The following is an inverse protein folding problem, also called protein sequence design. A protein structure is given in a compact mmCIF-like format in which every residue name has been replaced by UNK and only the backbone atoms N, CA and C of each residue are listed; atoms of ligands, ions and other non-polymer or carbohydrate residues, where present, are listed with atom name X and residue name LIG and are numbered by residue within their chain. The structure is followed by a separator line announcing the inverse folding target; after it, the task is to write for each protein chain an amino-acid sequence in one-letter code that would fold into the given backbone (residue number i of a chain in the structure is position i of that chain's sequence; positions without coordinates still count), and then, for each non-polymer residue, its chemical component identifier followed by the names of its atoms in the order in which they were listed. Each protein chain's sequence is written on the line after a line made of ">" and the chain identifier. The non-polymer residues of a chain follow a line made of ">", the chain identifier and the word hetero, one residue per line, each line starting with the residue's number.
data_IF_394681301725
#
_entry.id   IF_394681301725
#
_cell.length_a   1.000
_cell.length_b   1.000
_cell.length_c   1.000
_cell.angle_alpha   90.00
_cell.angle_beta   90.00
_cell.angle_gamma   90.00
#
_symmetry.space_group_name_H-M   'P 1'
#
loop_
_entity.id
_entity.type
_entity.pdbx_description
1 polymer ?
#
# COMPACT_ATOMS: atom_id res chain seq x y z
N UNK A 1 27.02 18.40 -63.95
CA UNK A 1 26.92 17.82 -63.13
C UNK A 1 27.29 18.52 -61.86
N UNK A 2 27.42 20.02 -61.91
CA UNK A 2 27.69 20.44 -60.49
C UNK A 2 26.26 20.87 -60.39
N UNK A 3 25.32 21.30 -60.62
CA UNK A 3 23.84 21.55 -60.25
C UNK A 3 23.08 20.58 -59.83
N UNK A 4 23.25 19.28 -59.91
CA UNK A 4 22.59 18.17 -59.22
C UNK A 4 22.91 18.13 -57.82
N UNK A 5 24.83 17.90 -57.61
CA UNK A 5 25.05 18.11 -56.51
C UNK A 5 24.53 19.57 -55.29
N UNK A 6 24.04 20.21 -56.42
CA UNK A 6 23.50 21.57 -55.06
C UNK A 6 22.35 21.51 -54.83
N UNK A 7 21.89 20.51 -55.70
CA UNK A 7 20.42 20.29 -55.48
C UNK A 7 19.97 19.63 -54.02
N UNK A 8 20.87 18.76 -53.76
CA UNK A 8 21.25 17.25 -53.02
C UNK A 8 21.85 18.11 -51.71
N UNK A 9 22.73 19.12 -51.86
CA UNK A 9 23.53 19.32 -50.56
C UNK A 9 22.12 20.76 -49.79
N UNK A 10 21.11 21.19 -50.45
CA UNK A 10 20.10 22.12 -50.24
C UNK A 10 18.58 21.23 -49.92
N UNK A 11 19.01 19.86 -50.42
CA UNK A 11 17.51 19.36 -49.90
C UNK A 11 17.89 18.68 -48.12
N UNK A 12 19.67 18.06 -48.23
CA UNK A 12 19.96 18.00 -46.97
C UNK A 12 19.79 19.38 -45.87
N UNK A 13 20.25 20.43 -46.17
CA UNK A 13 19.65 21.55 -44.97
C UNK A 13 18.70 21.78 -44.97
N UNK A 14 17.69 21.32 -45.44
CA UNK A 14 16.54 22.28 -45.47
C UNK A 14 15.85 20.74 -44.76
N UNK A 15 15.94 19.67 -44.40
CA UNK A 15 15.59 18.55 -43.50
C UNK A 15 16.54 18.47 -42.14
N UNK A 16 17.68 19.72 -41.94
CA UNK A 16 17.97 19.51 -40.47
C UNK A 16 17.39 20.65 -39.90
N UNK A 17 16.42 21.79 -39.95
CA UNK A 17 15.74 22.67 -39.88
C UNK A 17 14.50 22.27 -39.14
N UNK A 18 14.07 20.83 -39.82
CA UNK A 18 12.80 20.55 -39.24
C UNK A 18 12.48 19.76 -37.95
N UNK A 19 13.31 20.15 -37.09
CA UNK A 19 13.13 19.58 -35.88
C UNK A 19 13.75 20.64 -34.87
N UNK A 20 13.04 21.70 -34.56
CA UNK A 20 13.56 22.38 -32.93
C UNK A 20 11.76 23.48 -33.18
N UNK A 21 11.00 22.08 -32.69
CA UNK A 21 9.57 23.03 -32.17
C UNK A 21 10.12 22.73 -30.75
N UNK A 22 11.14 23.82 -30.21
CA UNK A 22 11.64 23.55 -28.51
C UNK A 22 9.67 23.68 -27.86
N UNK A 23 9.92 22.27 -27.07
CA UNK A 23 8.14 22.26 -26.75
C UNK A 23 8.14 22.42 -25.24
N UNK A 24 7.91 23.90 -25.16
CA UNK A 24 8.08 24.63 -23.96
C UNK A 24 7.07 24.29 -23.16
N UNK A 25 7.47 23.30 -22.17
CA UNK A 25 6.26 22.56 -21.28
C UNK A 25 5.54 23.51 -20.46
N UNK A 26 4.16 23.83 -20.81
CA UNK A 26 3.24 25.11 -20.11
C UNK A 26 2.97 24.41 -18.89
N UNK A 27 3.78 25.03 -17.87
CA UNK A 27 3.28 24.91 -16.25
C UNK A 27 2.80 25.94 -15.85
N UNK A 28 1.82 26.24 -16.58
CA UNK A 28 1.32 27.44 -16.14
C UNK A 28 -0.40 27.03 -15.22
N UNK A 29 -0.36 27.04 -14.22
CA UNK A 29 -1.55 26.58 -13.37
C UNK A 29 -2.01 27.09 -12.24
N UNK A 30 -3.36 27.49 -11.28
CA UNK A 30 -3.52 28.04 -10.09
C UNK A 30 -3.56 27.18 -8.85
N UNK A 31 -3.44 27.38 -8.18
CA UNK A 31 -4.10 26.35 -6.75
C UNK A 31 -5.39 26.56 -6.36
N UNK A 32 -5.87 25.53 -5.93
CA UNK A 32 -7.43 25.72 -4.90
C UNK A 32 -7.40 27.00 -4.18
N UNK A 33 -8.62 27.65 -4.13
CA UNK A 33 -8.26 28.83 -3.20
C UNK A 33 -9.94 28.38 -2.03
N UNK A 34 -10.45 27.72 -2.73
CA UNK A 34 -11.47 26.96 -1.24
C UNK A 34 -11.57 25.48 -1.13
N UNK A 35 -11.20 25.54 0.14
CA UNK A 35 -11.36 23.94 0.82
C UNK A 35 -12.75 23.80 1.42
N UNK A 36 -13.00 22.48 1.09
CA UNK A 36 -14.62 21.91 1.77
C UNK A 36 -14.40 20.56 2.44
N UNK A 37 -14.74 20.46 3.87
CA UNK A 37 -15.06 19.22 4.21
C UNK A 37 -15.38 19.62 6.10
N UNK A 38 -16.21 18.37 6.33
CA UNK A 38 -16.87 18.27 7.93
C UNK A 38 -15.94 19.23 8.60
N UNK A 39 -16.70 19.79 9.81
CA UNK A 39 -15.85 20.53 10.41
C UNK A 39 -15.87 19.67 11.81
N UNK A 40 -16.25 18.18 11.93
CA UNK A 40 -16.23 17.47 12.97
C UNK A 40 -16.11 16.36 12.17
N UNK A 41 -16.03 15.48 13.02
CA UNK A 41 -16.04 13.91 12.73
C UNK A 41 -15.62 13.04 13.90
N UNK A 42 -16.95 12.27 14.16
CA UNK A 42 -16.78 10.94 14.97
C UNK A 42 -16.53 9.84 14.31
N UNK A 43 -14.90 9.29 14.53
CA UNK A 43 -14.35 8.46 13.60
C UNK A 43 -14.96 6.87 14.16
N UNK A 44 -15.14 6.38 13.02
CA UNK A 44 -15.41 4.71 13.12
C UNK A 44 -14.58 4.15 12.33
N UNK A 45 -13.38 3.19 12.67
CA UNK A 45 -12.55 2.53 11.72
C UNK A 45 -12.88 1.24 11.12
N UNK A 46 -14.11 1.02 11.69
CA UNK A 46 -14.85 0.41 10.72
C UNK A 46 -15.92 0.68 9.72
N UNK A 47 -15.91 1.66 9.52
CA UNK A 47 -16.95 2.30 8.68
C UNK A 47 -16.22 2.51 7.08
N UNK A 48 -17.22 1.78 6.37
CA UNK A 48 -16.83 1.60 5.05
C UNK A 48 -17.02 3.06 4.06
N UNK A 49 -18.15 3.66 4.68
CA UNK A 49 -18.35 5.20 4.43
C UNK A 49 -17.09 6.16 4.23
N UNK A 50 -16.75 6.52 3.34
CA UNK A 50 -15.35 7.30 3.59
C UNK A 50 -15.56 8.84 4.07
N UNK A 51 -14.54 9.89 4.27
CA UNK A 51 -15.26 10.90 4.57
C UNK A 51 -14.33 11.71 3.15
N UNK A 52 -15.24 12.49 2.62
CA UNK A 52 -14.87 13.13 1.48
C UNK A 52 -14.38 14.64 1.97
N UNK A 53 -13.21 14.71 1.42
CA UNK A 53 -12.53 16.30 0.99
C UNK A 53 -12.84 16.89 -0.40
N UNK A 54 -12.68 17.53 -0.17
CA UNK A 54 -13.13 18.86 -1.82
C UNK A 54 -12.65 20.23 -1.53
N UNK A 55 -12.40 20.54 -3.21
CA UNK A 55 -11.92 21.91 -3.04
C UNK A 55 -12.32 22.52 -4.76
N UNK A 56 -12.12 23.75 -4.61
CA UNK A 56 -12.56 24.64 -6.36
C UNK A 56 -10.94 25.78 -5.92
N UNK A 57 -11.65 26.41 -7.15
CA UNK A 57 -10.66 27.05 -7.62
C UNK A 57 -9.13 27.09 -8.51
N UNK A 58 -9.21 25.84 -8.49
CA UNK A 58 -7.48 25.32 -9.03
C UNK A 58 -7.35 25.21 -10.49
N UNK A 59 -6.67 25.10 -10.94
CA UNK A 59 -6.69 24.12 -12.48
C UNK A 59 -5.62 25.14 -13.37
N UNK A 60 -5.30 24.57 -15.11
CA UNK A 60 -4.75 25.07 -15.91
C UNK A 60 -5.60 25.61 -16.90
N UNK A 61 -5.31 26.65 -17.18
CA UNK A 61 -6.18 27.60 -18.35
C UNK A 61 -6.30 27.14 -20.04
N UNK A 62 -4.82 26.06 -19.98
CA UNK A 62 -4.74 25.68 -21.03
C UNK A 62 -5.66 24.26 -21.22
N UNK A 63 -6.52 23.63 -20.05
CA UNK A 63 -6.78 22.39 -20.03
C UNK A 63 -6.12 21.61 -20.19
N UNK A 64 -5.02 21.51 -19.64
CA UNK A 64 -3.52 20.43 -18.95
C UNK A 64 -3.86 19.90 -17.60
N UNK A 65 -3.64 18.46 -17.80
CA UNK A 65 -4.20 18.12 -15.94
C UNK A 65 -3.23 18.47 -15.31
N UNK A 66 -3.81 18.90 -13.96
CA UNK A 66 -3.16 19.53 -12.95
C UNK A 66 -3.35 18.30 -11.55
N UNK A 67 -2.11 17.77 -11.15
CA UNK A 67 -2.37 16.91 -10.21
C UNK A 67 -2.23 17.48 -8.77
N UNK A 68 -3.14 16.65 -7.89
CA UNK A 68 -3.20 17.15 -6.40
C UNK A 68 -2.47 16.22 -5.27
N UNK A 69 -2.58 16.78 -4.52
CA UNK A 69 -1.60 16.18 -3.40
C UNK A 69 -3.00 17.12 -2.10
N UNK A 70 -3.14 16.07 -1.25
CA UNK A 70 -3.45 16.89 0.41
C UNK A 70 -2.91 16.44 1.21
N UNK A 71 -2.12 17.73 1.68
CA UNK A 71 -1.36 17.44 3.07
C UNK A 71 -2.18 17.11 4.37
N UNK A 72 -1.66 16.64 5.11
CA UNK A 72 -2.12 16.64 6.41
C UNK A 72 -1.46 17.15 7.51
N UNK A 73 -1.78 17.62 9.09
CA UNK A 73 -0.77 18.29 10.47
C UNK A 73 -1.82 18.31 11.15
N UNK A 74 -1.18 18.35 12.10
CA UNK A 74 -1.37 18.84 13.56
C UNK A 74 -1.50 19.88 13.26
N UNK A 75 -2.45 20.83 14.40
CA UNK A 75 -3.37 21.83 14.39
C UNK A 75 -2.45 23.26 14.32
N UNK A 76 -1.01 22.99 15.07
CA UNK A 76 -0.20 24.09 15.28
C UNK A 76 0.76 23.54 13.84
N UNK A 77 0.95 22.78 13.14
CA UNK A 77 1.68 22.27 11.99
C UNK A 77 2.13 23.52 11.39
N UNK A 78 2.77 23.90 10.42
CA UNK A 78 3.13 24.20 9.27
C UNK A 78 3.36 23.76 7.84
N UNK A 79 3.11 22.53 7.83
CA UNK A 79 3.19 21.18 6.08
C UNK A 79 4.56 21.81 5.78
N UNK A 80 5.16 21.76 6.81
CA UNK A 80 7.19 21.30 6.35
C UNK A 80 7.45 20.09 6.58
N UNK A 81 6.59 19.25 7.53
CA UNK A 81 6.58 17.92 7.70
C UNK A 81 5.62 17.33 8.08
N UNK A 82 4.40 17.35 7.02
CA UNK A 82 2.83 16.74 7.13
C UNK A 82 3.15 15.80 7.78
N UNK A 83 1.80 15.36 8.62
CA UNK A 83 1.82 13.84 9.10
C UNK A 83 1.35 12.77 8.41
N UNK A 84 0.66 13.33 7.06
CA UNK A 84 0.50 12.24 5.73
C UNK A 84 0.15 13.54 4.50
N UNK A 85 0.70 12.97 3.42
CA UNK A 85 0.58 13.52 1.94
C UNK A 85 -0.16 12.27 1.49
N UNK A 86 -1.54 11.91 0.91
CA UNK A 86 -2.49 11.44 0.19
C UNK A 86 -2.74 12.52 -1.27
N UNK A 87 -2.74 11.16 -2.32
CA UNK A 87 -2.97 11.75 -3.56
C UNK A 87 -4.38 12.20 -3.55
N UNK A 88 -4.95 12.93 -4.19
CA UNK A 88 -6.33 13.34 -4.96
C UNK A 88 -6.91 12.07 -5.65
N UNK A 89 -8.30 11.83 -5.27
CA UNK A 89 -9.22 11.02 -6.31
C UNK A 89 -8.42 10.58 -7.68
N UNK A 90 -7.92 9.76 -8.08
CA UNK A 90 -7.55 9.26 -9.63
C UNK A 90 -6.34 10.46 -9.57
N UNK A 91 -5.98 10.91 -8.58
CA UNK A 91 -4.53 11.88 -8.51
C UNK A 91 -4.65 13.18 -9.24
N UNK A 92 -6.00 13.82 -9.95
CA UNK A 92 -6.66 15.11 -10.88
C UNK A 92 -7.96 14.96 -10.41
N UNK A 93 -8.60 14.26 -9.44
CA UNK A 93 -9.93 14.94 -8.81
C UNK A 93 -9.83 15.59 -8.22
N UNK A 94 -10.48 16.92 -7.67
CA UNK A 94 -10.81 18.14 -7.08
C UNK A 94 -11.04 17.76 -5.54
N UNK A 95 -11.02 16.07 -5.18
CA UNK A 95 -11.67 15.44 -3.84
C UNK A 95 -11.01 14.52 -3.63
N UNK A 96 -10.89 14.40 -2.79
CA UNK A 96 -10.26 13.15 -1.76
C UNK A 96 -11.13 12.84 -1.12
N UNK A 97 -11.73 11.24 -1.24
CA UNK A 97 -12.28 10.22 -0.51
C UNK A 97 -11.24 9.35 0.58
N UNK A 98 -11.16 9.61 2.08
CA UNK A 98 -10.39 9.11 2.57
C UNK A 98 -11.14 8.20 3.49
N UNK A 99 -10.72 7.11 4.07
CA UNK A 99 -11.51 6.30 5.03
C UNK A 99 -11.04 7.01 6.47
N UNK A 100 -12.13 6.53 7.54
CA UNK A 100 -11.84 6.57 8.59
C UNK A 100 -10.40 6.25 9.51
N UNK A 101 -10.18 4.77 8.75
CA UNK A 101 -8.71 4.77 9.83
C UNK A 101 -7.63 5.37 9.34
N UNK A 102 -7.39 5.87 7.99
CA UNK A 102 -6.48 6.70 7.87
C UNK A 102 -6.58 7.87 8.35
N UNK A 103 -7.79 8.30 8.53
CA UNK A 103 -8.11 9.52 9.56
C UNK A 103 -7.46 9.46 10.81
N UNK A 104 -7.75 8.19 11.36
CA UNK A 104 -7.46 7.68 12.44
C UNK A 104 -5.93 7.57 12.65
N UNK A 105 -5.48 7.15 11.98
CA UNK A 105 -3.10 7.19 11.83
C UNK A 105 -3.39 8.29 12.15
N UNK A 106 -3.89 9.52 11.01
CA UNK A 106 -3.45 11.19 11.01
C UNK A 106 -3.50 11.43 12.49
N UNK A 107 -4.83 11.05 12.85
CA UNK A 107 -5.25 11.87 14.36
C UNK A 107 -4.30 11.09 15.86
N UNK A 108 -3.68 9.78 15.44
CA UNK A 108 -2.98 9.08 16.10
C UNK A 108 -1.54 10.10 16.25
N UNK A 109 -1.20 10.32 15.05
CA UNK A 109 0.07 11.04 14.35
C UNK A 109 0.27 12.60 15.22
N UNK A 110 -0.92 12.72 14.91
CA UNK A 110 -1.20 14.56 15.48
C UNK A 110 -1.10 14.37 17.26
N UNK A 111 -1.45 13.52 18.00
CA UNK A 111 -1.06 13.30 19.29
C UNK A 111 -2.93 12.79 19.70
N UNK A 112 -3.69 13.23 19.17
CA UNK A 112 -4.90 12.35 19.48
C UNK A 112 -5.03 11.14 20.59
N UNK A 113 -5.09 10.75 21.80
CA UNK A 113 -5.62 9.44 22.35
C UNK A 113 -6.71 9.22 21.66
N UNK A 114 -6.93 7.69 22.14
CA UNK A 114 -7.95 6.98 21.82
C UNK A 114 -8.97 7.53 22.96
N UNK A 115 -10.56 8.02 22.56
CA UNK A 115 -11.87 8.38 22.45
C UNK A 115 -11.21 9.86 23.13
N UNK A 116 -9.86 10.69 22.77
CA UNK A 116 -10.00 12.02 22.62
C UNK A 116 -10.49 12.37 21.53
N UNK A 117 -10.49 14.13 21.72
CA UNK A 117 -10.92 14.93 20.73
C UNK A 117 -9.77 15.83 20.60
N UNK A 118 -9.68 16.28 19.45
CA UNK A 118 -8.60 17.16 18.44
C UNK A 118 -8.52 17.60 17.18
N UNK A 119 -7.94 18.86 17.02
CA UNK A 119 -7.92 19.32 15.70
C UNK A 119 -6.80 18.47 15.11
N UNK A 120 -7.59 18.25 13.44
CA UNK A 120 -6.02 18.65 12.47
C UNK A 120 -6.60 19.23 11.51
N UNK A 121 -5.18 19.91 10.86
CA UNK A 121 -6.13 20.36 9.69
C UNK A 121 -4.73 20.02 7.85
N UNK A 122 -5.38 20.79 7.21
CA UNK A 122 -5.18 19.83 5.95
C UNK A 122 -4.97 21.12 5.01
N UNK A 123 -4.29 21.17 4.14
CA UNK A 123 -4.28 21.81 2.63
C UNK A 123 -3.61 20.94 1.18
N UNK A 124 -4.05 21.92 0.02
CA UNK A 124 -3.78 21.15 -0.89
C UNK A 124 -2.79 21.67 -1.73
N UNK A 125 -1.35 20.92 -2.33
CA UNK A 125 -0.37 20.84 -3.50
C UNK A 125 -1.19 20.53 -4.40
N UNK A 126 -0.68 21.24 -5.64
CA UNK A 126 -1.03 21.22 -7.40
C UNK A 126 0.52 21.12 -7.92
N UNK A 127 -0.08 20.03 -9.25
CA UNK A 127 1.39 20.30 -9.77
C UNK A 127 1.19 20.14 -11.05
N UNK A 128 2.04 20.72 -12.03
CA UNK A 128 1.76 20.37 -13.06
C UNK A 128 3.25 20.77 -14.16
N UNK A 129 3.55 20.01 -15.18
CA UNK A 129 5.16 19.91 -15.73
C UNK A 129 6.63 19.99 -14.58
N UNK A 130 6.16 19.64 -13.13
CA UNK A 130 7.24 19.46 -12.71
C UNK A 130 7.47 20.59 -11.56
N UNK A 131 6.60 21.37 -12.19
CA UNK A 131 6.57 22.65 -10.80
C UNK A 131 5.06 21.91 -9.63
N UNK A 132 5.27 22.64 -8.52
CA UNK A 132 4.78 22.16 -7.56
C UNK A 132 3.98 23.38 -6.66
N UNK A 133 3.20 24.04 -6.17
CA UNK A 133 2.49 24.84 -5.81
C UNK A 133 1.40 24.95 -4.49
N UNK A 134 1.39 25.07 -3.27
CA UNK A 134 1.07 24.85 -2.13
C UNK A 134 -0.40 26.10 -2.07
N UNK A 135 -1.88 25.72 -2.01
CA UNK A 135 -2.72 26.48 -1.22
C UNK A 135 -2.26 27.24 -0.61
N UNK A 136 -2.81 28.44 -0.17
CA UNK A 136 -2.54 29.22 0.46
C UNK A 136 -3.82 29.07 1.91
N UNK A 137 -5.09 28.52 1.43
CA UNK A 137 -5.93 28.15 2.14
C UNK A 137 -5.49 26.52 3.04
N UNK A 138 -6.47 26.84 4.36
CA UNK A 138 -6.07 25.89 5.38
C UNK A 138 -7.42 25.96 6.02
N UNK A 139 -8.14 24.23 5.80
CA UNK A 139 -9.35 23.97 6.43
C UNK A 139 -9.09 22.95 8.03
N UNK A 140 -9.74 23.25 9.14
CA UNK A 140 -9.31 22.54 10.32
C UNK A 140 -10.63 21.32 10.18
N UNK A 141 -10.53 20.73 10.85
CA UNK A 141 -11.31 19.14 11.31
C UNK A 141 -10.93 19.29 12.35
N UNK A 142 -12.28 19.07 13.65
CA UNK A 142 -12.22 18.47 14.66
C UNK A 142 -12.66 17.01 14.90
N UNK A 143 -11.47 16.01 15.19
CA UNK A 143 -11.42 14.50 15.00
C UNK A 143 -11.86 14.48 16.77
N UNK A 144 -12.61 13.18 16.78
CA UNK A 144 -13.15 12.78 18.14
C UNK A 144 -12.91 11.20 17.39
N UNK A 145 -11.66 10.39 18.21
CA UNK A 145 -11.31 9.16 18.20
C UNK A 145 -12.28 8.10 18.85
N UNK A 146 -12.68 7.24 18.08
CA UNK A 146 -13.15 5.92 18.76
C UNK A 146 -12.16 5.19 19.78
N UNK A 147 -12.34 4.07 20.17
CA UNK A 147 -11.83 3.02 20.79
C UNK A 147 -10.54 2.75 19.93
N UNK A 148 -9.34 2.49 20.62
CA UNK A 148 -8.05 2.04 20.21
C UNK A 148 -7.00 1.55 20.62
N UNK A 149 -5.52 1.12 20.24
CA UNK A 149 -4.78 0.86 20.83
C UNK A 149 -3.78 2.06 20.64
N UNK A 150 -2.68 3.36 21.07
CA UNK A 150 -2.04 3.80 20.83
C UNK A 150 -0.93 3.05 20.36
N UNK A 151 -0.24 2.05 21.20
CA UNK A 151 0.87 1.71 20.79
C UNK A 151 0.96 0.48 19.64
N UNK A 152 1.06 0.77 18.64
CA UNK A 152 1.07 0.30 17.13
C UNK A 152 2.81 -0.82 17.65
N UNK A 153 2.89 -1.80 17.49
CA UNK A 153 4.05 -3.03 17.73
C UNK A 153 4.95 -1.97 15.93
N UNK A 154 6.25 -2.49 16.50
CA UNK A 154 7.36 -2.21 15.90
C UNK A 154 7.01 -4.25 14.88
N UNK A 155 7.22 -4.66 15.75
CA UNK A 155 7.38 -6.12 15.34
C UNK A 155 5.89 -6.96 16.09
N UNK A 156 5.48 -7.89 16.19
CA UNK A 156 4.15 -8.62 16.24
C UNK A 156 4.39 -10.60 16.13
N UNK A 157 4.15 -11.01 17.22
CA UNK A 157 4.68 -11.87 17.18
C UNK A 157 2.88 -12.85 17.69
N UNK A 158 2.68 -14.15 16.95
CA UNK A 158 1.90 -15.25 17.41
C UNK A 158 2.75 -16.14 18.51
N UNK A 159 1.48 -16.40 19.46
CA UNK A 159 1.43 -16.91 20.72
C UNK A 159 0.80 -17.81 20.88
N UNK A 160 0.22 -19.17 21.83
CA UNK A 160 -0.70 -20.06 21.62
C UNK A 160 -0.99 -21.30 21.63
N UNK A 161 -1.80 -21.93 22.21
CA UNK A 161 -1.60 -23.30 22.27
C UNK A 161 -2.41 -24.17 20.30
N UNK A 162 -3.08 -23.09 20.16
CA UNK A 162 -3.15 -23.54 18.86
C UNK A 162 -2.41 -22.71 17.46
N UNK A 163 -1.12 -22.76 17.72
CA UNK A 163 0.06 -22.20 17.32
C UNK A 163 0.51 -23.71 16.90
N UNK A 164 1.80 -23.70 15.55
CA UNK A 164 2.14 -24.86 15.22
C UNK A 164 3.11 -25.23 15.77
N UNK A 165 3.97 -24.45 16.77
CA UNK A 165 5.05 -24.76 17.94
C UNK A 165 4.16 -24.74 19.33
N UNK A 166 3.32 -25.14 19.19
CA UNK A 166 1.99 -25.67 20.62
C UNK A 166 2.54 -24.10 21.46
N UNK A 167 2.64 -23.22 21.42
CA UNK A 167 3.07 -21.94 21.94
C UNK A 167 4.38 -22.11 22.69
N UNK A 168 5.47 -22.52 22.18
CA UNK A 168 6.67 -22.84 22.63
C UNK A 168 7.25 -21.39 21.68
N UNK A 169 7.22 -20.59 22.24
CA UNK A 169 8.11 -19.22 21.75
C UNK A 169 7.07 -18.96 20.97
N UNK A 170 7.13 -17.34 20.20
CA UNK A 170 6.52 -16.70 19.23
C UNK A 170 6.76 -16.96 17.78
N UNK A 171 5.71 -17.21 16.92
CA UNK A 171 6.10 -17.17 15.45
C UNK A 171 5.83 -15.86 14.62
N UNK A 172 7.40 -15.00 14.51
CA UNK A 172 6.97 -14.11 13.82
C UNK A 172 6.11 -13.43 13.16
N UNK A 173 5.35 -12.44 12.82
CA UNK A 173 4.81 -11.83 11.78
C UNK A 173 5.56 -10.99 10.79
N UNK A 174 5.18 -10.77 9.50
CA UNK A 174 5.47 -9.81 8.55
C UNK A 174 4.66 -8.49 8.53
N UNK A 175 5.64 -7.05 8.76
CA UNK A 175 4.60 -6.07 9.02
C UNK A 175 4.44 -5.96 7.47
N UNK A 176 3.18 -5.89 6.64
CA UNK A 176 3.25 -5.33 5.30
C UNK A 176 2.96 -4.14 5.14
N UNK A 177 2.70 -3.44 6.18
CA UNK A 177 2.38 -1.90 6.09
C UNK A 177 2.15 -1.41 7.36
N UNK A 178 2.26 -0.12 7.78
CA UNK A 178 2.36 0.38 9.22
C UNK A 178 1.18 0.18 9.83
N UNK A 179 1.17 -0.89 10.94
CA UNK A 179 0.02 -1.07 11.41
C UNK A 179 -0.38 -2.57 11.44
N UNK A 180 -0.26 -2.90 9.83
CA UNK A 180 -0.71 -4.05 9.08
C UNK A 180 0.38 -5.46 9.55
N UNK A 181 0.05 -6.51 10.03
CA UNK A 181 1.21 -7.54 10.38
C UNK A 181 0.19 -8.94 9.69
N UNK A 182 1.06 -9.43 8.85
CA UNK A 182 0.20 -10.78 8.52
C UNK A 182 1.41 -12.25 8.40
N UNK A 183 0.71 -13.27 8.73
CA UNK A 183 1.26 -14.51 8.52
C UNK A 183 0.66 -15.62 7.92
N UNK A 184 1.73 -16.41 7.61
CA UNK A 184 0.95 -17.72 7.08
C UNK A 184 1.56 -18.81 7.75
N UNK A 185 0.35 -19.88 8.26
CA UNK A 185 0.19 -20.58 9.72
C UNK A 185 -1.06 -21.53 9.83
N UNK A 186 -0.60 -22.52 10.02
CA UNK A 186 -1.96 -23.83 10.02
C UNK A 186 -2.35 -23.74 11.56
N UNK A 187 -3.51 -23.39 11.79
CA UNK A 187 -4.29 -23.57 13.36
C UNK A 187 -4.39 -24.73 13.72
N UNK A 188 -4.08 -25.53 14.76
CA UNK A 188 -4.71 -26.50 15.93
C UNK A 188 -5.90 -25.68 16.73
N UNK A 189 -7.00 -26.27 17.02
CA UNK A 189 -7.99 -25.84 17.79
C UNK A 189 -7.48 -25.42 19.37
N UNK A 190 -7.40 -24.50 19.74
CA UNK A 190 -6.81 -24.07 21.00
C UNK A 190 -7.23 -22.31 20.91
N UNK A 191 -5.95 -21.94 21.24
CA UNK A 191 -6.14 -20.30 21.37
C UNK A 191 -5.05 -19.67 21.26
N UNK A 192 -5.24 -18.76 20.95
CA UNK A 192 -3.87 -17.46 20.02
C UNK A 192 -4.00 -16.23 20.87
N UNK A 193 -2.71 -15.85 20.80
CA UNK A 193 -2.73 -14.26 21.47
C UNK A 193 -1.45 -13.59 20.72
N UNK A 194 -1.52 -12.06 20.85
CA UNK A 194 -0.21 -11.67 19.77
C UNK A 194 0.41 -10.75 20.94
N UNK A 195 2.52 -10.83 20.56
CA UNK A 195 2.89 -9.82 21.60
C UNK A 195 3.82 -9.03 20.58
N UNK A 196 4.09 -7.76 21.45
CA UNK A 196 4.96 -6.62 20.50
C UNK A 196 6.61 -6.95 20.74
N UNK A 197 6.77 -8.19 21.25
CA UNK A 197 7.91 -9.07 21.28
C UNK A 197 8.27 -10.47 22.46
N UNK A 198 9.07 -10.76 22.11
CA UNK A 198 9.77 -12.24 22.40
C UNK A 198 10.29 -11.88 23.93
N UNK A 199 11.20 -11.25 23.83
CA UNK A 199 12.06 -10.53 25.75
C UNK A 199 11.57 -8.83 25.75
N UNK A 200 11.97 -8.36 26.82
CA UNK A 200 11.64 -7.67 27.61
C UNK A 200 10.17 -6.58 27.77
N UNK A 201 10.22 -5.49 27.97
CA UNK A 201 9.22 -4.94 28.20
C UNK A 201 7.85 -5.21 26.57
N UNK A 202 6.81 -6.28 27.20
CA UNK A 202 6.20 -6.63 26.07
C UNK A 202 4.95 -6.55 26.40
N UNK A 203 3.98 -5.71 24.98
CA UNK A 203 2.60 -5.53 25.09
C UNK A 203 1.55 -7.20 24.22
N UNK A 204 0.55 -7.20 25.10
CA UNK A 204 -0.23 -8.71 24.53
C UNK A 204 -1.16 -7.72 24.08
N UNK A 205 -1.96 -8.78 22.83
CA UNK A 205 -3.40 -8.37 22.92
C UNK A 205 -3.66 -9.43 21.92
N UNK A 206 -5.02 -9.07 21.47
CA UNK A 206 -5.81 -10.68 21.55
C UNK A 206 -7.32 -10.30 20.55
N UNK A 207 -7.86 -11.08 19.80
CA UNK A 207 -9.56 -10.52 19.51
C UNK A 207 -10.31 -11.16 20.83
N UNK A 208 -11.36 -9.91 20.87
CA UNK A 208 -12.43 -10.37 21.53
C UNK A 208 -13.63 -10.52 21.25
N UNK A 209 -14.55 -11.28 22.37
CA UNK A 209 -16.14 -11.71 21.14
C UNK A 209 -16.62 -10.89 20.26
N UNK A 210 -16.42 -9.84 20.48
CA UNK A 210 -16.97 -9.02 18.93
C UNK A 210 -16.02 -8.74 18.10
N UNK A 211 -15.12 -9.26 17.78
CA UNK A 211 -14.04 -9.81 16.28
C UNK A 211 -12.72 -8.35 16.36
N UNK A 212 -12.89 -7.71 17.65
CA UNK A 212 -12.16 -6.36 17.68
C UNK A 212 -10.73 -6.85 18.65
N UNK A 213 -9.51 -6.12 17.93
CA UNK A 213 -8.46 -6.33 18.42
C UNK A 213 -7.93 -5.44 20.15
N UNK A 214 -7.82 -5.89 21.44
CA UNK A 214 -7.62 -5.63 22.42
C UNK A 214 -6.33 -5.74 22.76
N UNK A 215 -5.95 -4.83 23.26
CA UNK A 215 -4.60 -4.29 24.26
C UNK A 215 -4.83 -4.93 25.78
N UNK A 216 -4.20 -6.44 26.55
CA UNK A 216 -4.17 -6.86 27.22
C UNK A 216 -3.95 -8.56 27.29
N UNK A 217 -4.12 -9.32 28.54
CA UNK A 217 -3.90 -10.87 28.69
C UNK A 217 -4.38 -11.58 27.73
N UNK A 218 -5.83 -11.29 27.26
CA UNK A 218 -6.48 -12.10 26.50
C UNK A 218 -6.21 -13.27 25.96
N UNK A 219 -7.12 -14.40 25.55
CA UNK A 219 -6.84 -15.15 24.47
C UNK A 219 -8.22 -14.98 23.63
N UNK A 220 -7.92 -15.39 22.43
CA UNK A 220 -8.40 -15.60 20.91
C UNK A 220 -8.69 -16.80 20.98
N UNK A 221 -10.15 -17.69 21.03
CA UNK A 221 -10.14 -19.16 20.27
C UNK A 221 -10.71 -19.34 19.15
N UNK A 222 -9.61 -20.46 18.74
CA UNK A 222 -9.70 -20.68 16.99
C UNK A 222 -9.77 -22.19 16.83
N UNK A 223 -11.04 -22.22 15.95
CA UNK A 223 -10.85 -23.72 15.40
C UNK A 223 -10.05 -24.20 14.65
N UNK A 224 -9.63 -25.60 14.31
CA UNK A 224 -8.31 -26.30 13.61
C UNK A 224 -8.52 -25.50 11.87
N UNK A 225 -7.88 -25.55 11.67
CA UNK A 225 -7.75 -25.32 10.03
C UNK A 225 -7.04 -26.60 9.34
N UNK A 226 -7.69 -27.14 8.25
CA UNK A 226 -6.91 -27.95 7.55
C UNK A 226 -6.05 -27.51 6.31
N UNK A 227 -6.16 -26.21 6.05
CA UNK A 227 -5.34 -25.69 5.38
C UNK A 227 -4.43 -24.69 5.97
N UNK A 228 -3.21 -24.45 4.97
CA UNK A 228 -3.06 -23.13 5.64
C UNK A 228 -3.68 -21.21 5.64
N UNK A 229 -3.38 -20.99 6.73
CA UNK A 229 -4.56 -19.85 7.06
C UNK A 229 -3.53 -18.71 6.87
N UNK A 230 -3.82 -17.55 6.02
CA UNK A 230 -3.04 -16.33 6.50
C UNK A 230 -4.07 -15.67 7.44
N UNK A 231 -3.34 -15.08 8.34
CA UNK A 231 -4.05 -14.07 9.53
C UNK A 231 -2.95 -12.85 8.97
N UNK A 232 -4.17 -11.90 8.89
CA UNK A 232 -3.70 -10.55 9.26
C UNK A 232 -4.26 -9.61 10.13
N UNK A 233 -3.91 -9.04 11.01
CA UNK A 233 -3.53 -8.28 12.03
C UNK A 233 -3.58 -6.83 11.61
N UNK A 234 -4.67 -6.17 12.21
CA UNK A 234 -4.78 -4.62 11.33
C UNK A 234 -5.24 -4.13 12.58
N UNK A 235 -3.70 -2.83 12.95
CA UNK A 235 -4.19 -1.98 14.35
C UNK A 235 -4.84 -0.73 13.72
N UNK A 236 -4.83 -0.18 12.80
CA UNK A 236 -5.43 0.83 12.03
C UNK A 236 -6.67 0.36 12.10
N UNK A 237 -7.69 -0.95 11.56
CA UNK A 237 -9.15 -0.81 11.73
C UNK A 237 -9.53 -2.05 12.70
N UNK A 238 -8.52 -2.26 13.76
CA UNK A 238 -8.75 -2.66 15.19
C UNK A 238 -9.37 -4.22 14.58
N UNK A 239 -8.64 -4.88 13.83
CA UNK A 239 -9.67 -6.29 13.34
C UNK A 239 -8.22 -7.34 13.22
N UNK A 240 -8.85 -8.98 12.68
CA UNK A 240 -7.97 -9.90 12.67
C UNK A 240 -9.16 -10.66 11.49
N UNK A 241 -8.59 -10.72 9.97
CA UNK A 241 -8.99 -11.44 9.17
C UNK A 241 -8.72 -12.57 8.85
N UNK A 242 -8.57 -13.67 8.07
CA UNK A 242 -8.09 -14.79 8.04
C UNK A 242 -8.77 -15.85 7.13
N UNK A 243 -7.79 -15.94 6.15
CA UNK A 243 -8.38 -16.53 4.68
C UNK A 243 -7.35 -17.61 4.56
N UNK A 244 -8.21 -18.59 3.81
CA UNK A 244 -7.25 -19.99 3.52
C UNK A 244 -6.77 -19.71 2.05
N UNK A 245 -5.53 -20.40 2.65
CA UNK A 245 -4.80 -20.73 1.58
C UNK A 245 -4.37 -21.77 1.32
N UNK A 246 -4.52 -22.23 0.11
CA UNK A 246 -4.50 -23.84 -0.51
C UNK A 246 -2.82 -24.24 0.28
N UNK A 247 -2.73 -25.70 0.58
CA UNK A 247 -1.17 -26.31 0.84
C UNK A 247 0.13 -26.35 -0.01
N UNK A 248 -0.32 -25.89 -0.96
CA UNK A 248 0.75 -25.36 -1.94
C UNK A 248 0.98 -24.30 -2.77
N UNK A 249 2.05 -23.76 -3.38
CA UNK A 249 2.34 -22.65 -4.16
C UNK A 249 2.61 -22.75 -4.90
N UNK A 250 2.56 -23.01 -6.88
CA UNK A 250 2.71 -22.68 -7.19
C UNK A 250 3.37 -21.47 -8.07
N UNK A 251 4.93 -21.60 -8.39
CA UNK A 251 6.22 -20.87 -9.20
C UNK A 251 5.80 -21.15 -10.69
N UNK A 252 5.83 -19.88 -11.05
CA UNK A 252 5.09 -19.94 -12.85
C UNK A 252 6.13 -19.02 -13.25
N UNK A 253 6.54 -19.43 -14.61
CA UNK A 253 7.58 -18.63 -15.11
C UNK A 253 7.18 -18.21 -16.47
N UNK A 254 7.64 -16.55 -16.44
CA UNK A 254 6.92 -15.61 -17.31
C UNK A 254 7.06 -15.89 -18.51
N UNK A 255 7.87 -16.24 -19.15
CA UNK A 255 8.33 -16.82 -20.64
C UNK A 255 7.26 -17.50 -21.43
N UNK A 256 7.02 -18.64 -20.38
CA UNK A 256 6.23 -20.17 -21.12
C UNK A 256 4.36 -19.84 -20.29
N UNK A 257 4.16 -19.06 -19.24
CA UNK A 257 3.06 -19.56 -17.98
C UNK A 257 2.98 -21.03 -17.53
N UNK A 258 3.74 -21.58 -17.53
CA UNK A 258 4.13 -22.78 -17.26
C UNK A 258 4.58 -23.28 -15.54
N UNK A 259 3.99 -24.21 -14.88
CA UNK A 259 4.10 -24.48 -13.50
C UNK A 259 5.51 -24.76 -14.02
N UNK A 260 6.92 -24.19 -13.02
CA UNK A 260 8.26 -24.71 -12.68
C UNK A 260 8.58 -25.54 -11.40
N UNK A 261 7.74 -24.98 -10.22
CA UNK A 261 7.50 -25.63 -9.04
C UNK A 261 6.59 -25.38 -8.28
N UNK A 262 6.21 -26.44 -7.77
CA UNK A 262 5.04 -26.43 -6.36
C UNK A 262 5.46 -26.90 -5.29
N UNK A 263 5.39 -25.25 -4.57
CA UNK A 263 5.88 -25.78 -3.24
C UNK A 263 5.07 -26.28 -2.66
N UNK A 264 4.96 -26.82 -0.98
CA UNK A 264 4.56 -27.13 -0.09
C UNK A 264 4.67 -26.86 0.84
N UNK A 265 3.43 -26.67 1.89
CA UNK A 265 3.76 -25.82 3.23
C UNK A 265 4.85 -26.89 4.38
N UNK A 266 5.59 -26.30 4.75
CA UNK A 266 6.59 -27.21 5.89
C UNK A 266 6.89 -26.63 7.03
N UNK A 267 5.59 -25.70 7.66
CA UNK A 267 5.81 -24.74 8.94
C UNK A 267 6.17 -23.71 8.69
N UNK A 268 5.84 -22.80 9.62
CA UNK A 268 6.51 -21.30 10.15
C UNK A 268 6.31 -20.70 8.79
N UNK A 269 5.15 -20.39 8.00
CA UNK A 269 4.69 -19.76 6.74
C UNK A 269 5.80 -20.32 6.19
N UNK A 270 6.38 -21.21 5.53
CA UNK A 270 7.44 -21.77 4.54
C UNK A 270 6.81 -22.34 3.16
N UNK A 271 7.06 -22.34 2.67
CA UNK A 271 6.70 -23.13 1.41
C UNK A 271 7.93 -23.33 0.78
N UNK A 272 8.16 -24.73 0.48
CA UNK A 272 9.27 -25.30 0.03
C UNK A 272 9.26 -25.78 -0.84
N UNK A 273 9.98 -26.49 -2.41
CA UNK A 273 10.24 -27.15 -3.56
C UNK A 273 10.97 -26.90 -4.31
N UNK A 274 11.42 -27.58 -5.38
CA UNK A 274 12.37 -27.76 -6.33
C UNK A 274 11.90 -27.51 -7.99
N UNK A 275 13.08 -26.69 -8.40
CA UNK A 275 12.10 -26.76 -9.97
C UNK A 275 13.00 -25.96 -10.85
N UNK A 276 13.48 -25.95 -12.15
CA UNK A 276 14.54 -25.67 -13.08
C UNK A 276 14.14 -24.21 -13.19
N UNK A 277 14.78 -23.17 -12.75
CA UNK A 277 14.91 -21.95 -12.70
C UNK A 277 16.07 -21.77 -13.72
N UNK A 278 15.05 -20.74 -14.83
CA UNK A 278 15.44 -20.55 -16.27
C UNK A 278 15.65 -19.01 -16.45
N UNK A 279 16.54 -19.05 -17.08
CA UNK A 279 16.40 -17.76 -17.85
C UNK A 279 16.74 -17.77 -19.57
N UNK A 280 15.51 -16.46 -20.21
CA UNK A 280 16.14 -16.50 -21.89
C UNK A 280 16.65 -15.09 -22.26
N UNK A 281 18.04 -15.54 -22.61
CA UNK A 281 18.78 -14.11 -23.07
C UNK A 281 18.58 -14.31 -24.92
N UNK A 282 18.44 -13.27 -25.16
CA UNK A 282 18.48 -13.23 -27.27
C UNK A 282 19.52 -13.03 -27.53
N UNK A 283 20.58 -12.62 -26.50
CA UNK A 283 22.06 -12.48 -26.79
C UNK A 283 22.98 -13.73 -26.83
N UNK A 284 22.15 -14.92 -26.69
CA UNK A 284 22.67 -16.18 -26.41
C UNK A 284 21.89 -17.58 -26.76
N UNK A 285 22.13 -17.73 -27.93
CA UNK A 285 21.49 -18.97 -28.88
C UNK A 285 21.12 -20.08 -27.85
N UNK A 286 22.20 -20.64 -26.26
CA UNK A 286 22.10 -21.67 -26.02
C UNK A 286 20.73 -21.72 -25.06
N UNK A 287 20.23 -20.63 -24.53
CA UNK A 287 18.59 -20.42 -23.97
C UNK A 287 17.94 -20.94 -24.94
N UNK A 288 17.69 -20.86 -25.79
CA UNK A 288 16.67 -21.23 -26.59
C UNK A 288 15.49 -20.15 -26.60
N UNK A 289 16.00 -18.75 -26.88
CA UNK A 289 14.98 -17.42 -26.70
C UNK A 289 13.80 -17.14 -28.31
N UNK A 290 12.78 -17.31 -27.98
CA UNK A 290 11.69 -17.27 -29.33
C UNK A 290 12.52 -16.13 -29.83
N UNK A 291 12.37 -16.27 -31.56
CA UNK A 291 12.09 -14.42 -32.20
C UNK A 291 11.91 -13.37 -31.96
N UNK A 292 11.17 -13.47 -30.82
CA UNK A 292 10.09 -12.31 -30.65
C UNK A 292 10.83 -11.67 -29.10
N UNK A 293 11.55 -12.40 -28.60
CA UNK A 293 11.69 -12.04 -27.36
C UNK A 293 13.20 -10.99 -27.27
N UNK A 294 13.00 -9.55 -26.95
CA UNK A 294 13.81 -8.45 -27.13
C UNK A 294 14.52 -8.00 -25.97
N UNK A 295 14.22 -9.03 -24.85
CA UNK A 295 14.94 -8.51 -23.45
C UNK A 295 15.23 -9.88 -23.12
N UNK A 296 16.08 -10.23 -21.41
CA UNK A 296 16.17 -10.83 -20.50
C UNK A 296 14.95 -11.79 -20.14
N UNK A 297 14.22 -12.50 -20.34
CA UNK A 297 13.41 -12.99 -19.66
C UNK A 297 13.67 -13.82 -17.93
N UNK A 298 13.44 -13.20 -17.52
CA UNK A 298 13.88 -14.04 -16.10
C UNK A 298 12.43 -14.18 -15.15
N UNK A 299 11.17 -13.38 -15.03
CA UNK A 299 10.76 -13.16 -14.30
C UNK A 299 9.68 -14.22 -14.16
N UNK A 300 9.62 -14.69 -12.79
CA UNK A 300 8.62 -15.72 -11.93
C UNK A 300 7.34 -15.04 -11.24
N UNK A 301 6.82 -15.40 -10.86
CA UNK A 301 5.39 -15.34 -10.07
C UNK A 301 4.99 -16.37 -9.22
N UNK A 302 4.46 -16.53 -8.29
CA UNK A 302 3.55 -17.35 -7.51
C UNK A 302 2.31 -17.59 -7.25
N UNK A 303 1.90 -18.18 -7.75
CA UNK A 303 0.00 -18.08 -7.45
C UNK A 303 -0.04 -19.42 -6.70
N UNK A 304 -1.57 -19.04 -5.46
CA UNK A 304 -1.90 -19.93 -5.03
C UNK A 304 -3.56 -19.79 -4.61
N UNK A 305 -3.62 -20.55 -3.97
CA UNK A 305 -5.69 -20.65 -4.17
C UNK A 305 -5.37 -19.60 -2.43
N UNK A 306 -6.48 -18.35 -2.61
CA UNK A 306 -7.37 -18.05 -1.59
C UNK A 306 -8.40 -17.66 -1.33
N UNK A 307 -8.93 -18.40 -0.37
CA UNK A 307 -10.59 -18.65 -0.44
C UNK A 307 -11.08 -19.06 -1.69
N UNK A 308 -10.17 -20.13 -2.18
CA UNK A 308 -10.85 -20.56 -3.58
C UNK A 308 -10.73 -19.76 -5.01
N UNK A 309 -10.14 -18.60 -4.93
CA UNK A 309 -9.24 -17.88 -6.03
C UNK A 309 -8.06 -18.15 -6.05
N UNK A 310 -7.55 -17.94 -7.39
CA UNK A 310 -5.96 -17.71 -7.78
C UNK A 310 -5.34 -16.14 -7.17
N UNK A 311 -4.82 -15.97 -6.76
CA UNK A 311 -3.89 -14.88 -6.30
C UNK A 311 -2.46 -15.35 -6.54
N UNK A 312 -1.86 -14.14 -6.89
CA UNK A 312 -0.15 -13.89 -7.52
C UNK A 312 0.65 -13.01 -6.82
N UNK A 313 1.70 -13.10 -7.06
CA UNK A 313 2.74 -12.49 -6.21
C UNK A 313 3.91 -12.62 -6.95
N UNK A 314 4.66 -11.64 -7.27
CA UNK A 314 5.26 -11.38 -8.12
C UNK A 314 6.24 -9.67 -8.61
#
# INVERSE_FOLDING_TARGET
>A
MIMKKILWICSVLLAMVSCQEDYELNADFTVPTELNSPTSIQLDVSSSVPVVLSWSGGGAADGGIVLYEVLFDKADGDFSKPLATVKSDLGAATSLSITHAAINTIARNAGIYPLGTGDIKWTVTASKGGVVKKSDKVANITVTRGEGIDNIPAELYLYGSATENSGQGGIPFRCVEEGVFQIYTKLSAGNISFKSATTGETFSYYIDDSSKLREGDGETAVTASEEVTRLTVNFNTMAMTTEKIGSSVRCIWGATFADIAVLQYVGNGKFVGEGDIRFLDPSKPETNPPSWLTYIEERYYFIAQVNGGDMCWG
#
